data_IF_351292090615
#
_entry.id   IF_351292090615
#
_cell.length_a   1.000
_cell.length_b   1.000
_cell.length_c   1.000
_cell.angle_alpha   90.00
_cell.angle_beta   90.00
_cell.angle_gamma   90.00
#
_symmetry.space_group_name_H-M   'P 1'
#
loop_
_entity.id
_entity.type
_entity.pdbx_description
1 polymer ?
#
# COMPACT_ATOMS: atom_id res chain seq x y z
N UNK A 1 -47.90 -6.25 19.60
CA UNK A 1 -47.34 -5.02 20.41
C UNK A 1 -45.99 -4.19 20.72
N UNK A 2 -45.48 -3.39 19.87
CA UNK A 2 -44.57 -2.15 20.35
C UNK A 2 -43.79 -2.02 18.98
N UNK A 3 -44.95 -1.38 18.11
CA UNK A 3 -44.25 -0.55 17.27
C UNK A 3 -44.43 0.47 18.11
N UNK A 4 -43.82 2.07 17.55
CA UNK A 4 -43.49 3.27 17.91
C UNK A 4 -42.22 3.36 19.43
N UNK A 5 -41.53 4.46 19.13
CA UNK A 5 -40.24 5.28 19.46
C UNK A 5 -38.94 4.42 18.53
N UNK A 6 -38.37 5.36 17.49
CA UNK A 6 -38.09 6.37 17.44
C UNK A 6 -38.23 7.13 15.55
N UNK A 7 -39.28 7.94 15.63
CA UNK A 7 -38.30 8.94 14.05
C UNK A 7 -38.14 10.36 15.43
N UNK A 8 -37.30 11.01 14.59
CA UNK A 8 -36.91 12.29 14.42
C UNK A 8 -35.66 12.36 15.71
N UNK A 9 -34.63 12.32 15.26
CA UNK A 9 -33.38 13.48 15.23
C UNK A 9 -32.57 12.98 14.10
N UNK A 10 -31.72 13.99 13.57
CA UNK A 10 -30.60 14.25 12.61
C UNK A 10 -30.84 14.87 11.34
N UNK A 11 -31.51 15.64 11.49
CA UNK A 11 -31.07 16.67 10.07
C UNK A 11 -29.53 16.87 10.02
N UNK A 12 -28.50 16.88 8.84
CA UNK A 12 -27.72 17.36 7.78
C UNK A 12 -26.52 16.87 8.53
N UNK A 13 -25.83 17.04 7.16
CA UNK A 13 -24.29 16.84 6.73
C UNK A 13 -23.71 15.08 7.10
N UNK A 14 -23.88 13.96 6.35
CA UNK A 14 -23.13 13.20 5.17
C UNK A 14 -22.83 13.91 4.24
N UNK A 15 -22.26 14.72 3.97
CA UNK A 15 -21.78 14.76 2.39
C UNK A 15 -21.32 13.89 1.91
N UNK A 16 -21.53 12.85 1.06
CA UNK A 16 -20.88 11.63 0.16
C UNK A 16 -19.27 12.17 0.35
N UNK A 17 -18.38 11.75 0.62
CA UNK A 17 -16.91 12.27 0.30
C UNK A 17 -16.70 12.37 -0.84
N UNK A 18 -17.23 13.23 -2.08
CA UNK A 18 -16.88 13.76 -3.27
C UNK A 18 -15.34 13.69 -3.53
N UNK A 19 -14.31 12.80 -3.40
CA UNK A 19 -12.97 13.05 -4.01
C UNK A 19 -13.26 13.85 -5.34
N UNK A 20 -13.17 14.60 -5.66
CA UNK A 20 -13.07 15.47 -7.13
C UNK A 20 -11.82 14.77 -8.10
N UNK A 21 -12.13 14.34 -8.78
CA UNK A 21 -11.25 13.57 -9.83
C UNK A 21 -10.11 14.43 -9.92
N UNK A 22 -8.77 13.88 -9.99
CA UNK A 22 -7.52 14.17 -9.92
C UNK A 22 -7.19 15.03 -11.55
N UNK A 23 -7.24 16.14 -11.22
CA UNK A 23 -7.07 16.88 -12.86
C UNK A 23 -5.29 16.93 -13.41
N UNK A 24 -4.71 16.54 -12.49
CA UNK A 24 -3.14 16.33 -12.58
C UNK A 24 -2.44 14.92 -12.29
N UNK A 25 -3.47 14.16 -12.84
CA UNK A 25 -2.57 12.56 -12.79
C UNK A 25 -1.32 12.65 -13.75
N UNK A 26 -0.82 13.47 -14.98
CA UNK A 26 0.07 13.42 -15.34
C UNK A 26 1.36 13.46 -14.65
N UNK A 27 1.39 14.22 -13.30
CA UNK A 27 2.19 15.02 -12.55
C UNK A 27 1.95 14.05 -11.63
N UNK A 28 0.95 13.56 -11.01
CA UNK A 28 0.95 12.62 -9.36
C UNK A 28 1.32 11.06 -9.95
N UNK A 29 0.99 10.79 -11.40
CA UNK A 29 1.34 9.26 -11.57
C UNK A 29 3.21 9.50 -11.82
N UNK A 30 3.77 10.12 -12.13
CA UNK A 30 5.03 10.62 -12.47
C UNK A 30 5.97 10.50 -11.15
N UNK A 31 5.15 11.65 -9.87
CA UNK A 31 5.51 11.53 -8.82
C UNK A 31 5.18 10.23 -7.64
N UNK A 32 4.61 9.67 -7.88
CA UNK A 32 4.61 8.52 -7.71
C UNK A 32 5.16 6.80 -7.71
N UNK A 33 5.90 6.95 -9.07
CA UNK A 33 6.88 6.55 -9.46
C UNK A 33 8.14 6.63 -8.70
N UNK A 34 8.68 7.97 -8.75
CA UNK A 34 9.56 8.37 -7.71
C UNK A 34 9.41 7.99 -6.74
N UNK A 35 8.35 8.12 -5.91
CA UNK A 35 8.22 8.07 -4.44
C UNK A 35 8.58 6.13 -4.31
N UNK A 36 8.02 5.53 -5.30
CA UNK A 36 8.54 4.23 -4.98
C UNK A 36 9.59 3.87 -5.29
N UNK A 37 10.20 4.08 -6.46
CA UNK A 37 11.91 4.27 -6.50
C UNK A 37 12.44 4.65 -5.28
N UNK A 38 12.30 6.03 -4.38
CA UNK A 38 13.01 6.80 -3.04
C UNK A 38 12.92 5.58 -2.47
N UNK A 39 11.69 5.14 -2.02
CA UNK A 39 11.79 4.30 -0.74
C UNK A 39 12.24 2.79 -1.30
N UNK A 40 12.21 2.35 -2.22
CA UNK A 40 13.36 1.28 -2.46
C UNK A 40 14.99 1.51 -2.46
N UNK A 41 15.27 2.43 -2.30
CA UNK A 41 16.59 3.45 -2.29
C UNK A 41 16.83 3.51 -1.08
N UNK A 42 15.62 3.25 0.15
CA UNK A 42 15.72 3.82 1.48
C UNK A 42 15.90 5.35 1.79
N UNK A 43 15.39 6.57 1.26
CA UNK A 43 15.61 7.47 1.25
C UNK A 43 14.16 8.39 1.18
N UNK A 44 13.63 7.57 2.48
CA UNK A 44 12.05 7.90 3.40
C UNK A 44 12.26 9.64 3.23
N UNK A 45 13.02 10.43 3.42
CA UNK A 45 13.05 12.03 3.51
C UNK A 45 12.52 12.44 1.93
N UNK A 46 12.96 11.89 0.70
CA UNK A 46 12.73 12.33 -0.72
C UNK A 46 11.03 11.56 -0.92
N UNK A 47 10.94 10.31 -0.58
CA UNK A 47 10.01 9.83 -0.50
C UNK A 47 8.67 10.21 -0.11
N UNK A 48 8.88 10.84 1.52
CA UNK A 48 7.91 11.49 1.99
C UNK A 48 7.52 12.96 1.24
N UNK A 49 8.51 13.75 1.13
CA UNK A 49 8.32 14.99 0.33
C UNK A 49 8.04 14.75 -0.71
N UNK A 50 7.75 13.67 -1.86
CA UNK A 50 7.47 13.68 -2.96
C UNK A 50 5.73 13.55 -2.22
N UNK A 51 5.88 12.39 -1.72
CA UNK A 51 3.91 12.13 -1.31
C UNK A 51 3.20 13.02 -0.68
N UNK A 52 3.86 13.90 -0.05
CA UNK A 52 2.97 15.17 0.31
C UNK A 52 2.72 16.01 -0.82
N UNK A 53 4.03 16.30 -1.67
CA UNK A 53 3.51 17.08 -2.50
C UNK A 53 2.07 16.25 -3.64
N UNK A 54 1.93 15.43 -3.81
CA UNK A 54 0.68 14.46 -4.18
C UNK A 54 -0.35 14.52 -3.60
N UNK A 55 -0.63 14.63 -2.37
CA UNK A 55 -1.61 14.93 -1.38
C UNK A 55 -2.23 15.94 -1.86
N UNK A 56 -1.23 17.17 -2.11
CA UNK A 56 -1.94 18.56 -2.43
C UNK A 56 -2.24 18.61 -3.68
N UNK A 57 -1.43 18.16 -4.61
CA UNK A 57 -1.67 18.26 -6.16
C UNK A 57 -2.93 17.67 -6.53
N UNK A 58 -3.41 16.41 -6.00
CA UNK A 58 -4.53 15.50 -5.60
C UNK A 58 -5.77 16.39 -5.73
N UNK A 59 -5.64 17.45 -4.70
CA UNK A 59 -6.37 18.42 -4.30
C UNK A 59 -7.20 19.61 -4.86
N UNK A 60 -5.96 19.82 -5.72
CA UNK A 60 -6.16 21.00 -6.82
C UNK A 60 -7.59 20.91 -7.68
N UNK A 61 -8.16 22.21 -7.83
CA UNK A 61 -9.23 22.34 -8.34
C UNK A 61 -9.19 22.41 -9.71
N UNK A 62 -7.88 22.90 -10.13
CA UNK A 62 -7.72 23.00 -11.72
C UNK A 62 -6.35 22.37 -12.33
N UNK A 63 -6.01 22.33 -13.53
CA UNK A 63 -4.69 21.42 -14.05
C UNK A 63 -3.63 22.76 -14.61
N UNK A 64 -2.67 22.64 -13.89
CA UNK A 64 -1.37 22.90 -13.57
C UNK A 64 -0.88 23.18 -14.77
N UNK A 65 -0.63 24.64 -15.27
CA UNK A 65 -0.33 25.27 -16.29
C UNK A 65 1.07 26.03 -16.47
N UNK A 66 1.17 26.78 -15.45
CA UNK A 66 2.37 27.20 -14.77
C UNK A 66 2.42 27.16 -13.73
N UNK A 67 3.85 26.79 -13.22
CA UNK A 67 4.49 26.73 -11.98
C UNK A 67 3.96 28.04 -10.72
N UNK A 68 4.18 29.11 -11.54
CA UNK A 68 3.55 30.20 -10.57
C UNK A 68 2.48 30.08 -9.52
N UNK A 69 1.62 29.06 -10.03
CA UNK A 69 0.21 28.74 -9.28
C UNK A 69 0.36 27.61 -8.67
N UNK A 70 1.75 27.13 -8.16
CA UNK A 70 2.02 25.93 -7.48
C UNK A 70 2.87 26.58 -6.31
N UNK A 71 3.83 27.31 -6.51
CA UNK A 71 4.80 28.19 -5.83
C UNK A 71 4.67 28.48 -4.49
N UNK A 72 3.07 28.92 -4.46
CA UNK A 72 3.10 29.36 -2.99
C UNK A 72 2.42 27.96 -2.46
N UNK A 73 2.21 27.03 -2.70
CA UNK A 73 1.48 25.61 -1.84
C UNK A 73 2.38 24.96 -1.00
N UNK A 74 2.01 25.04 0.23
CA UNK A 74 2.83 24.18 1.24
C UNK A 74 3.57 22.94 0.65
N UNK A 75 4.54 22.58 1.42
CA UNK A 75 5.45 21.72 0.76
C UNK A 75 6.06 21.03 -0.52
N UNK A 76 5.82 22.00 -1.50
CA UNK A 76 6.13 21.95 -3.05
C UNK A 76 7.36 23.13 -3.10
N UNK A 77 8.23 22.11 -2.94
CA UNK A 77 10.11 23.64 -3.37
C UNK A 77 10.39 23.68 -4.37
N UNK A 78 10.98 24.52 -4.25
CA UNK A 78 11.91 25.08 -5.82
C UNK A 78 12.55 24.02 -6.63
N UNK A 79 12.73 22.62 -6.03
CA UNK A 79 13.14 21.31 -7.17
C UNK A 79 12.18 20.57 -7.37
N UNK A 80 10.79 20.77 -6.64
CA UNK A 80 9.76 19.98 -7.34
C UNK A 80 8.99 20.73 -7.99
N UNK A 81 9.26 22.05 -8.20
CA UNK A 81 8.44 23.27 -9.03
C UNK A 81 9.47 23.04 -10.57
N UNK A 82 10.80 22.84 -10.31
CA UNK A 82 11.01 22.69 -11.73
C UNK A 82 10.67 20.82 -12.19
N UNK A 83 11.03 20.38 -11.59
CA UNK A 83 10.38 19.35 -11.87
C UNK A 83 8.71 19.28 -12.61
N UNK A 84 7.59 20.04 -11.40
CA UNK A 84 6.34 19.51 -12.12
C UNK A 84 6.46 20.93 -13.74
N UNK A 85 7.02 21.56 -13.57
CA UNK A 85 7.45 22.92 -15.18
C UNK A 85 7.92 21.65 -15.94
N UNK A 86 8.33 20.58 -15.86
CA UNK A 86 9.37 19.58 -17.05
C UNK A 86 7.85 18.73 -17.29
N UNK A 87 7.59 18.10 -16.63
CA UNK A 87 6.22 17.21 -16.87
C UNK A 87 5.03 18.04 -17.46
N UNK A 88 4.90 19.47 -17.09
CA UNK A 88 3.52 19.92 -17.90
C UNK A 88 3.90 20.12 -19.60
N UNK A 89 5.47 20.94 -19.40
CA UNK A 89 6.04 20.66 -20.81
C UNK A 89 6.41 19.84 -21.97
N UNK A 90 6.88 18.66 -21.22
CA UNK A 90 7.38 17.50 -21.80
C UNK A 90 6.45 16.80 -21.77
N UNK A 91 5.09 16.44 -21.02
CA UNK A 91 4.56 15.27 -20.56
C UNK A 91 5.69 13.97 -19.47
N UNK A 92 6.85 14.55 -19.30
CA UNK A 92 7.70 13.38 -18.86
C UNK A 92 8.89 14.19 -17.42
N UNK A 93 9.87 13.21 -17.11
CA UNK A 93 10.33 13.87 -16.35
C UNK A 93 12.14 13.27 -16.51
N UNK A 94 12.98 13.49 -16.82
CA UNK A 94 14.51 12.91 -17.41
C UNK A 94 14.75 12.58 -16.38
N UNK A 95 14.60 13.09 -15.10
CA UNK A 95 15.21 12.25 -13.74
C UNK A 95 14.25 11.04 -13.25
N UNK A 96 13.37 10.85 -13.47
CA UNK A 96 12.79 9.40 -13.68
C UNK A 96 13.36 8.87 -14.94
N UNK A 97 13.70 8.96 -15.98
CA UNK A 97 14.06 7.92 -16.94
C UNK A 97 15.38 7.64 -16.40
N UNK A 98 16.77 8.60 -15.72
CA UNK A 98 17.55 8.44 -15.62
C UNK A 98 17.60 7.15 -14.37
N UNK A 99 16.65 6.72 -13.49
CA UNK A 99 16.54 5.75 -12.83
C UNK A 99 16.32 4.71 -12.84
N UNK A 100 15.31 4.91 -14.03
CA UNK A 100 14.62 3.36 -14.88
C UNK A 100 15.94 3.10 -15.89
N UNK A 101 16.80 3.75 -16.14
CA UNK A 101 18.15 3.45 -16.67
C UNK A 101 18.68 2.84 -15.88
N UNK A 102 19.07 3.14 -14.89
CA UNK A 102 20.37 2.83 -14.06
C UNK A 102 20.34 1.51 -13.49
N UNK A 103 21.04 0.56 -13.20
CA UNK A 103 21.28 -0.63 -13.30
C UNK A 103 21.33 -0.85 -11.57
N UNK A 104 21.68 0.14 -11.01
CA UNK A 104 21.76 0.03 -9.62
C UNK A 104 19.99 -0.14 -8.96
N UNK A 105 19.55 0.74 -9.36
CA UNK A 105 18.48 1.57 -9.07
C UNK A 105 17.28 0.20 -9.40
N UNK A 106 17.56 -0.52 -10.42
CA UNK A 106 16.79 -1.47 -11.27
C UNK A 106 16.73 -2.57 -10.34
N UNK A 107 18.54 -2.87 -9.93
CA UNK A 107 18.59 -4.13 -9.21
C UNK A 107 18.24 -4.20 -7.64
N UNK A 108 18.45 -2.94 -7.09
CA UNK A 108 17.62 -2.83 -5.46
C UNK A 108 16.05 -2.75 -5.65
N UNK A 109 15.62 -2.51 -6.72
CA UNK A 109 13.68 -2.61 -6.91
C UNK A 109 13.64 -4.36 -7.05
N UNK A 110 14.51 -4.85 -8.25
CA UNK A 110 14.38 -6.42 -8.05
C UNK A 110 14.72 -7.24 -7.17
N UNK A 111 15.41 -7.03 -6.25
CA UNK A 111 15.29 -7.64 -4.51
C UNK A 111 14.80 -7.10 -3.98
N UNK A 112 13.86 -5.90 -4.08
CA UNK A 112 12.72 -5.44 -2.77
C UNK A 112 11.81 -5.95 -2.80
N UNK A 113 11.13 -6.53 -4.35
CA UNK A 113 10.13 -7.49 -4.85
C UNK A 113 9.87 -8.58 -4.13
N UNK A 114 11.65 -9.25 -3.62
CA UNK A 114 11.22 -10.16 -2.87
C UNK A 114 10.82 -9.73 -1.19
N UNK A 115 9.98 -10.77 -0.90
CA UNK A 115 9.87 -10.92 0.67
C UNK A 115 10.63 -11.42 1.51
N UNK A 116 10.54 -9.94 2.42
CA UNK A 116 11.83 -10.13 3.66
C UNK A 116 13.02 -9.94 3.44
N UNK A 117 13.18 -8.77 1.94
CA UNK A 117 14.52 -8.14 1.56
C UNK A 117 13.54 -6.85 1.62
N UNK A 118 14.09 -5.70 2.59
CA UNK A 118 14.27 -3.97 2.59
C UNK A 118 15.05 -3.25 1.88
N UNK A 119 14.91 -2.03 2.11
CA UNK A 119 15.99 -1.27 1.00
C UNK A 119 17.66 -1.68 1.65
N UNK A 120 17.61 -1.12 2.96
CA UNK A 120 19.15 -1.55 3.22
C UNK A 120 19.63 -2.90 2.98
N UNK A 121 19.00 -3.94 3.49
CA UNK A 121 19.47 -5.44 2.37
C UNK A 121 19.49 -5.32 0.86
N UNK A 122 18.56 -4.84 0.34
CA UNK A 122 18.62 -5.39 -1.25
C UNK A 122 20.00 -4.33 -1.64
N UNK A 123 20.19 -2.91 -1.06
CA UNK A 123 21.49 -2.37 -0.71
C UNK A 123 22.75 -2.99 -0.83
N UNK A 124 23.07 -3.93 0.58
CA UNK A 124 24.25 -4.51 1.06
C UNK A 124 23.91 -5.74 -0.14
N UNK A 125 23.14 -6.63 -0.99
CA UNK A 125 23.18 -7.21 -1.39
C UNK A 125 23.82 -7.23 -2.91
N UNK A 126 23.34 -5.56 -3.55
CA UNK A 126 23.84 -5.36 -4.79
C UNK A 126 25.45 -4.83 -4.25
N UNK A 127 26.07 -4.34 -3.32
CA UNK A 127 27.11 -4.18 -3.06
C UNK A 127 28.16 -5.20 -2.63
N UNK A 128 27.52 -6.19 -2.65
CA UNK A 128 28.22 -7.47 -2.92
C UNK A 128 28.66 -8.07 -3.88
N UNK A 129 28.03 -7.72 -5.19
CA UNK A 129 27.97 -7.48 -6.74
C UNK A 129 27.02 -8.29 -7.41
N UNK A 130 25.72 -8.82 -6.29
CA UNK A 130 24.68 -9.47 -6.98
C UNK A 130 23.98 -8.26 -7.84
N UNK A 131 23.10 -9.15 -8.70
CA UNK A 131 22.43 -8.61 -10.13
C UNK A 131 20.96 -9.53 -10.65
N UNK A 132 21.25 -10.72 -10.45
CA UNK A 132 19.89 -10.97 -10.47
C UNK A 132 19.56 -11.69 -9.34
N UNK A 133 18.18 -12.56 -9.39
CA UNK A 133 17.56 -13.18 -8.30
C UNK A 133 18.06 -14.61 -8.05
N UNK A 134 18.70 -14.83 -8.90
CA UNK A 134 19.35 -16.40 -9.02
C UNK A 134 20.78 -16.53 -8.49
N UNK A 135 21.35 -15.13 -8.39
CA UNK A 135 22.79 -15.16 -7.79
C UNK A 135 22.09 -15.12 -6.05
N UNK A 136 20.82 -14.94 -5.62
CA UNK A 136 20.95 -14.49 -4.37
C UNK A 136 20.34 -16.31 -3.82
N UNK A 137 19.99 -17.18 -4.69
CA UNK A 137 19.68 -18.87 -4.12
C UNK A 137 20.87 -19.35 -3.53
N UNK A 138 22.26 -18.78 -3.61
CA UNK A 138 23.12 -19.05 -2.85
C UNK A 138 24.05 -18.44 -2.30
N UNK A 139 23.38 -17.53 -1.66
CA UNK A 139 23.43 -16.31 -0.72
C UNK A 139 23.51 -16.90 0.53
N UNK A 140 24.55 -17.19 1.43
CA UNK A 140 24.38 -17.61 2.71
C UNK A 140 23.71 -16.81 3.94
N UNK A 141 23.95 -15.34 3.57
CA UNK A 141 24.04 -14.74 4.49
C UNK A 141 22.27 -14.48 4.73
N UNK A 142 21.76 -14.73 4.08
CA UNK A 142 19.95 -14.56 3.84
C UNK A 142 19.58 -15.51 4.70
N UNK A 143 18.82 -15.46 5.42
CA UNK A 143 16.92 -15.34 6.51
C UNK A 143 16.37 -16.39 5.97
N UNK A 144 16.08 -17.50 6.51
CA UNK A 144 15.35 -18.48 6.36
C UNK A 144 14.14 -17.61 5.67
N UNK A 145 13.68 -16.21 6.05
CA UNK A 145 12.19 -15.77 5.62
C UNK A 145 12.45 -15.19 3.90
N UNK A 146 14.02 -15.24 4.24
CA UNK A 146 14.36 -14.09 2.48
C UNK A 146 14.10 -15.44 1.66
N UNK A 147 14.75 -16.46 1.88
CA UNK A 147 14.77 -17.69 0.86
C UNK A 147 13.61 -18.49 0.86
N UNK A 148 12.76 -18.32 1.88
CA UNK A 148 11.31 -18.47 1.49
C UNK A 148 10.66 -17.89 0.24
N UNK A 149 10.90 -16.89 1.04
CA UNK A 149 10.22 -15.58 -0.47
C UNK A 149 11.22 -15.53 -1.44
N UNK A 150 12.21 -15.91 -1.41
CA UNK A 150 12.93 -16.42 -3.01
C UNK A 150 12.38 -17.85 -4.03
N UNK A 151 12.28 -18.73 -2.88
CA UNK A 151 11.38 -20.05 -3.26
C UNK A 151 10.68 -19.86 -4.13
N UNK A 152 9.41 -19.28 -3.37
CA UNK A 152 7.66 -18.82 -3.84
C UNK A 152 7.64 -17.51 -4.18
N UNK A 153 8.50 -17.09 -4.97
CA UNK A 153 8.68 -15.60 -5.64
C UNK A 153 7.30 -15.36 -6.54
N UNK A 154 7.42 -16.62 -7.46
CA UNK A 154 6.65 -16.50 -8.63
C UNK A 154 5.16 -16.48 -7.87
N UNK A 155 5.21 -17.50 -6.60
CA UNK A 155 3.79 -17.66 -6.70
C UNK A 155 2.82 -16.53 -5.49
N UNK A 156 4.04 -15.71 -4.56
CA UNK A 156 3.48 -14.39 -4.01
C UNK A 156 3.62 -13.36 -5.20
N UNK A 157 3.58 -13.62 -6.21
CA UNK A 157 3.60 -12.19 -7.44
C UNK A 157 2.29 -12.90 -7.80
N UNK A 158 2.09 -13.38 -7.58
CA UNK A 158 0.29 -13.72 -8.36
C UNK A 158 -0.54 -13.27 -7.82
N UNK A 159 -1.78 -12.97 -8.21
CA UNK A 159 -2.99 -12.92 -7.51
C UNK A 159 -4.05 -13.94 -6.83
N UNK A 160 -3.67 -13.80 -5.78
CA UNK A 160 -4.68 -15.10 -4.81
C UNK A 160 -6.01 -14.74 -5.48
N UNK A 161 -6.82 -16.53 -5.96
CA UNK A 161 -7.82 -15.83 -6.95
C UNK A 161 -8.97 -16.12 -5.39
N UNK A 162 -10.36 -15.41 -5.74
CA UNK A 162 -11.61 -14.93 -4.73
C UNK A 162 -11.75 -16.57 -4.27
N UNK A 163 -11.89 -17.60 -4.60
CA UNK A 163 -12.36 -19.18 -4.52
C UNK A 163 -11.39 -19.35 -3.81
N UNK A 164 -10.34 -18.93 -3.69
CA UNK A 164 -9.04 -19.89 -2.73
C UNK A 164 -8.95 -19.45 -1.09
N UNK A 165 -9.75 -18.42 -1.25
CA UNK A 165 -9.80 -17.58 0.02
C UNK A 165 -11.06 -17.83 0.62
N UNK A 166 -12.04 -17.89 -0.25
CA UNK A 166 -13.04 -18.57 0.23
C UNK A 166 -13.70 -19.65 0.95
N UNK A 167 -12.34 -20.56 0.31
CA UNK A 167 -12.05 -22.24 0.59
C UNK A 167 -11.37 -22.15 2.07
N UNK A 168 -10.63 -20.77 1.81
CA UNK A 168 -9.94 -21.02 2.85
C UNK A 168 -10.69 -20.81 4.24
N UNK A 169 -11.58 -19.33 4.25
CA UNK A 169 -12.41 -18.96 5.00
C UNK A 169 -13.40 -19.95 5.65
N UNK A 170 -13.61 -21.25 4.73
CA UNK A 170 -14.52 -22.15 5.43
C UNK A 170 -14.13 -23.07 6.05
N UNK A 171 -12.25 -23.17 5.79
CA UNK A 171 -11.59 -24.08 6.87
C UNK A 171 -11.29 -23.93 8.09
N UNK A 172 -11.21 -22.41 7.97
CA UNK A 172 -10.87 -21.21 9.50
C UNK A 172 -12.26 -21.44 10.26
N UNK A 173 -13.01 -21.18 9.90
CA UNK A 173 -14.29 -20.93 10.29
C UNK A 173 -15.03 -22.02 10.90
N UNK A 174 -14.72 -23.34 10.47
CA UNK A 174 -14.78 -24.74 10.87
C UNK A 174 -13.85 -24.88 12.09
N UNK A 175 -11.99 -25.15 12.37
CA UNK A 175 -11.42 -24.68 12.92
C UNK A 175 -11.43 -23.82 14.27
N UNK A 176 -12.33 -22.61 14.20
CA UNK A 176 -12.84 -22.34 14.93
C UNK A 176 -13.63 -22.84 15.48
N UNK A 177 -15.01 -22.93 15.05
CA UNK A 177 -16.12 -23.67 15.42
C UNK A 177 -16.06 -24.80 16.48
N UNK A 178 -15.01 -25.52 16.46
CA UNK A 178 -14.48 -26.69 17.09
C UNK A 178 -13.52 -26.10 18.63
N UNK A 179 -12.89 -25.13 18.39
CA UNK A 179 -12.52 -24.45 19.62
C UNK A 179 -13.25 -23.37 20.20
N UNK A 180 -14.04 -22.89 19.66
CA UNK A 180 -15.12 -21.79 20.33
C UNK A 180 -16.39 -22.20 19.22
N UNK A 181 -17.64 -22.46 19.81
CA UNK A 181 -18.86 -22.58 19.07
C UNK A 181 -19.83 -21.48 19.50
N UNK A 182 -19.60 -20.92 17.84
CA UNK A 182 -20.21 -19.64 17.71
C UNK A 182 -19.42 -18.56 17.38
N UNK A 183 -18.10 -19.17 17.34
CA UNK A 183 -16.89 -18.09 16.65
C UNK A 183 -17.47 -17.43 14.98
N UNK A 184 -17.33 -16.04 14.63
CA UNK A 184 -17.56 -15.82 13.40
C UNK A 184 -16.22 -15.23 12.93
N UNK A 185 -15.40 -15.83 11.73
CA UNK A 185 -13.82 -15.48 10.84
C UNK A 185 -14.10 -15.05 9.53
N UNK A 186 -13.57 -14.29 9.77
CA UNK A 186 -13.46 -13.74 7.91
C UNK A 186 -12.64 -13.00 7.90
N UNK A 187 -12.27 -12.73 6.32
CA UNK A 187 -10.93 -11.90 5.71
C UNK A 187 -11.51 -10.52 5.32
N UNK A 188 -10.70 -9.71 6.43
CA UNK A 188 -10.68 -8.60 5.63
C UNK A 188 -9.56 -7.92 4.41
N UNK A 189 -9.72 -7.80 3.09
CA UNK A 189 -9.26 -6.81 2.17
C UNK A 189 -9.25 -5.43 1.84
N UNK A 190 -8.14 -4.23 1.41
CA UNK A 190 -8.79 -3.08 1.85
C UNK A 190 -10.06 -2.81 0.75
N UNK A 191 -10.67 -3.44 0.09
CA UNK A 191 -12.01 -2.75 -0.09
C UNK A 191 -13.11 -3.22 0.57
N UNK A 192 -12.77 -4.07 1.42
CA UNK A 192 -13.86 -4.36 2.71
C UNK A 192 -14.44 -3.30 4.04
N UNK A 193 -13.32 -2.28 3.82
CA UNK A 193 -13.09 -1.50 5.04
C UNK A 193 -14.35 -0.88 4.45
N UNK A 194 -15.62 -0.90 3.63
CA UNK A 194 -16.79 0.11 3.75
C UNK A 194 -17.99 -0.20 4.42
N UNK A 195 -18.01 -1.28 4.31
CA UNK A 195 -19.19 -1.64 5.32
C UNK A 195 -19.24 -1.81 7.05
N UNK A 196 -17.88 -1.50 7.70
CA UNK A 196 -17.96 -1.34 9.11
C UNK A 196 -18.37 -0.13 9.52
N UNK A 197 -18.38 0.70 9.07
CA UNK A 197 -18.51 2.50 9.13
C UNK A 197 -20.33 2.27 9.95
N UNK A 198 -20.53 1.56 9.83
CA UNK A 198 -22.18 1.63 9.56
C UNK A 198 -22.61 1.32 11.56
N UNK A 199 -21.41 1.18 12.27
CA UNK A 199 -21.43 0.88 13.76
C UNK A 199 -20.20 1.03 14.48
N UNK A 200 -19.69 2.61 13.65
CA UNK A 200 -19.36 3.91 15.17
C UNK A 200 -17.81 3.07 15.34
N UNK A 201 -16.79 2.25 14.53
CA UNK A 201 -15.36 2.03 14.56
C UNK A 201 -14.80 2.94 14.09
N UNK A 202 -13.45 3.76 14.55
CA UNK A 202 -13.18 4.22 14.17
C UNK A 202 -11.59 3.16 14.58
N UNK A 203 -11.05 2.44 13.45
CA UNK A 203 -9.58 2.49 13.40
C UNK A 203 -9.33 2.07 11.75
N UNK A 204 -8.17 2.25 11.16
CA UNK A 204 -7.92 2.76 9.38
C UNK A 204 -6.83 1.38 9.92
N UNK A 205 -6.98 0.21 9.12
CA UNK A 205 -6.10 -0.56 9.02
C UNK A 205 -5.64 -0.68 7.73
N UNK A 206 -4.19 -0.10 7.35
CA UNK A 206 -3.77 -0.25 5.85
C UNK A 206 -2.65 -1.65 6.27
N UNK A 207 -3.60 -2.49 5.49
CA UNK A 207 -2.80 -3.98 4.77
C UNK A 207 -2.47 -3.19 3.58
N UNK A 208 -1.06 -3.50 3.91
CA UNK A 208 0.32 -3.56 2.29
C UNK A 208 -0.90 -4.46 1.51
N UNK A 209 -0.52 -4.78 0.11
CA UNK A 209 -1.27 -5.61 -0.88
C UNK A 209 -1.23 -7.09 -0.88
N UNK A 210 -0.37 -8.02 -0.13
CA UNK A 210 -0.10 -9.08 0.19
C UNK A 210 -0.65 -9.71 1.63
N UNK A 211 -1.30 -9.02 2.56
CA UNK A 211 -1.46 -9.56 4.01
C UNK A 211 -3.02 -9.75 4.23
N UNK A 212 -3.33 -10.76 5.12
CA UNK A 212 -4.72 -11.36 5.01
C UNK A 212 -4.57 -10.97 6.55
N UNK A 213 -5.57 -10.02 6.79
CA UNK A 213 -5.86 -9.70 8.39
C UNK A 213 -7.55 -10.47 9.07
N UNK A 214 -6.78 -11.18 9.84
CA UNK A 214 -8.07 -12.06 10.54
C UNK A 214 -8.88 -11.15 11.61
N UNK A 215 -9.69 -11.26 11.50
CA UNK A 215 -11.20 -10.70 12.46
C UNK A 215 -11.63 -11.90 13.03
N UNK A 216 -11.48 -12.16 14.68
CA UNK A 216 -12.40 -12.81 15.73
C UNK A 216 -13.18 -11.83 16.36
N UNK A 217 -14.60 -12.57 16.54
CA UNK A 217 -15.49 -12.21 16.80
C UNK A 217 -16.06 -13.06 18.20
N UNK A 218 -15.70 -12.38 19.23
CA UNK A 218 -15.85 -13.38 20.12
C UNK A 218 -17.31 -13.40 21.20
N UNK A 219 -17.87 -12.10 21.12
CA UNK A 219 -19.44 -12.02 21.65
C UNK A 219 -19.74 -10.72 20.75
N UNK A 220 -20.67 -10.06 21.18
CA UNK A 220 -21.43 -8.97 20.73
C UNK A 220 -21.19 -7.64 20.80
N UNK A 221 -20.02 -7.84 21.92
CA UNK A 221 -19.22 -6.41 22.63
C UNK A 221 -17.84 -6.83 22.42
N UNK A 222 -16.91 -7.49 21.89
CA UNK A 222 -15.60 -7.50 21.64
C UNK A 222 -15.03 -8.27 20.40
N UNK A 223 -14.32 -7.56 19.52
CA UNK A 223 -13.94 -7.76 18.60
C UNK A 223 -12.03 -7.99 19.03
N UNK A 224 -11.31 -9.15 18.64
CA UNK A 224 -9.81 -9.66 18.96
C UNK A 224 -9.58 -9.40 17.10
N UNK A 225 -8.28 -8.43 16.78
CA UNK A 225 -7.93 -8.32 15.93
C UNK A 225 -6.34 -9.03 15.80
N UNK A 226 -6.94 -10.54 14.76
CA UNK A 226 -5.43 -11.06 14.89
C UNK A 226 -4.72 -10.93 13.39
N UNK A 227 -3.66 -10.09 13.51
CA UNK A 227 -2.60 -10.22 12.47
C UNK A 227 -1.99 -11.95 12.26
N UNK A 228 -2.49 -12.48 11.09
CA UNK A 228 -1.96 -14.13 10.51
C UNK A 228 -0.74 -13.50 10.37
N UNK A 229 0.47 -13.02 10.72
CA UNK A 229 2.13 -13.27 10.09
C UNK A 229 1.74 -14.77 9.79
N UNK A 230 2.07 -15.19 8.70
CA UNK A 230 2.38 -16.67 8.37
C UNK A 230 3.83 -17.13 8.81
N UNK A 231 3.42 -17.30 10.75
CA UNK A 231 4.45 -18.19 10.98
C UNK A 231 4.16 -19.27 10.45
N UNK A 232 4.57 -19.87 9.10
CA UNK A 232 5.18 -20.90 8.52
C UNK A 232 6.54 -21.82 9.18
N UNK A 233 5.73 -22.90 10.01
CA UNK A 233 6.74 -23.93 9.80
C UNK A 233 7.48 -24.47 8.89
#
# INVERSE_FOLDING_TARGET
>A
MFTSFIEQDITSDSSFIYKPPDLNKNVTEIFGKLVSIYRALGDDRRSFSYNKAISVIEKLPFKIVNVDQVRHLPSIGKSMQDHIMEIVNTGKLSKLENFENDEKVQTINLFGEVWGIGPVTALKLYEKGHRTLDDLKNEKSLINSQKLGLKYFQDIKTRIPRKEIEEMEQLLQKAGEEILPGVRIGFLCEYTVLLLKKYGFLDICYCYFHIVTLLLKLSAENWTFYCLEKHAF
#
